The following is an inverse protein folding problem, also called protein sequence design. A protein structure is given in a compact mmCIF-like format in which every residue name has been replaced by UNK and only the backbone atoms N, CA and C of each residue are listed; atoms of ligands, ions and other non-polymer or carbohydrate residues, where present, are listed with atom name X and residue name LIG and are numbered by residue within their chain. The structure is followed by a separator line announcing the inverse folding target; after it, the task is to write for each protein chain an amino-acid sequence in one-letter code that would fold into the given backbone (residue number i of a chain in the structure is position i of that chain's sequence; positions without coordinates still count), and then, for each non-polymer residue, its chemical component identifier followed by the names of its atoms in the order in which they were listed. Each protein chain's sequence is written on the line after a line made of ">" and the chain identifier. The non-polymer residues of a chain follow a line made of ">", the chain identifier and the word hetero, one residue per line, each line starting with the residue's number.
data_IF_524954088873
#
_entry.id   IF_524954088873
#
_cell.length_a   1.000
_cell.length_b   1.000
_cell.length_c   1.000
_cell.angle_alpha   90.00
_cell.angle_beta   90.00
_cell.angle_gamma   90.00
#
_symmetry.space_group_name_H-M   'P 1'
#
loop_
_entity.id
_entity.type
_entity.pdbx_description
1 polymer ?
#
# COMPACT_ATOMS: atom_id res chain seq x y z
N UNK A 1 -6.82 -16.73 -10.16
CA UNK A 1 -5.31 -16.12 -10.88
C UNK A 1 -4.48 -15.82 -9.80
N UNK A 2 -3.15 -16.26 -9.90
CA UNK A 2 -1.92 -16.10 -9.25
C UNK A 2 -1.56 -14.40 -8.98
N UNK A 3 -1.38 -14.26 -7.58
CA UNK A 3 -0.61 -13.12 -7.45
C UNK A 3 0.23 -12.67 -8.15
N UNK A 4 0.68 -11.29 -9.04
CA UNK A 4 1.84 -11.47 -8.91
C UNK A 4 3.01 -11.50 -7.98
N UNK A 5 4.02 -12.06 -7.79
CA UNK A 5 5.01 -11.63 -6.99
C UNK A 5 6.37 -11.01 -7.12
N UNK A 6 6.91 -10.34 -6.72
CA UNK A 6 7.55 -9.08 -6.28
C UNK A 6 8.97 -10.31 -5.61
N UNK A 7 10.28 -9.58 -5.90
CA UNK A 7 11.24 -9.46 -5.28
C UNK A 7 11.96 -8.69 -4.81
N UNK A 8 12.12 -9.01 -2.72
CA UNK A 8 12.70 -8.24 -2.06
C UNK A 8 14.03 -8.58 -1.61
N UNK A 9 14.57 -7.46 -1.54
CA UNK A 9 16.21 -7.67 -1.02
C UNK A 9 16.08 -7.46 0.54
N UNK A 10 17.13 -8.07 1.18
CA UNK A 10 17.16 -8.45 2.74
C UNK A 10 17.12 -7.09 3.72
N UNK A 11 17.83 -5.94 3.14
CA UNK A 11 17.31 -4.56 3.70
C UNK A 11 15.56 -4.56 3.83
N UNK A 12 14.41 -5.22 2.54
CA UNK A 12 13.36 -4.72 2.40
C UNK A 12 12.53 -5.42 3.30
N UNK A 13 12.88 -6.72 3.99
CA UNK A 13 12.05 -7.48 4.40
C UNK A 13 11.09 -7.04 5.41
N UNK A 14 9.88 -7.64 5.34
CA UNK A 14 8.39 -7.01 5.60
C UNK A 14 8.14 -8.42 6.52
N UNK A 15 7.56 -8.52 7.79
CA UNK A 15 6.67 -9.65 8.30
C UNK A 15 6.05 -10.36 7.57
N UNK A 16 6.15 -11.69 7.30
CA UNK A 16 5.52 -12.04 6.47
C UNK A 16 5.98 -12.34 5.21
N UNK A 17 6.91 -11.81 4.40
CA UNK A 17 7.56 -11.85 3.45
C UNK A 17 8.44 -13.58 3.29
N UNK A 18 8.50 -13.99 2.24
CA UNK A 18 8.84 -15.45 1.88
C UNK A 18 10.39 -15.38 1.59
N UNK A 19 10.52 -16.26 2.23
CA UNK A 19 12.13 -16.08 2.52
C UNK A 19 12.62 -17.56 1.54
N UNK A 20 13.77 -16.88 0.58
CA UNK A 20 14.27 -18.26 -0.10
C UNK A 20 15.54 -18.17 0.46
N UNK A 21 16.57 -19.47 0.53
CA UNK A 21 17.53 -19.88 1.24
C UNK A 21 18.18 -20.72 0.31
N UNK A 22 19.65 -20.33 0.25
CA UNK A 22 20.98 -21.05 -0.46
C UNK A 22 20.63 -22.26 -0.62
N UNK A 23 20.65 -23.39 -1.76
CA UNK A 23 20.28 -24.83 -1.37
C UNK A 23 19.26 -25.19 -0.91
N UNK A 24 18.25 -24.30 -0.59
CA UNK A 24 17.17 -25.45 0.14
C UNK A 24 16.16 -25.03 -0.74
N UNK A 25 15.26 -26.12 -0.83
CA UNK A 25 13.96 -26.57 -1.11
C UNK A 25 12.69 -25.53 -0.50
N UNK A 26 13.34 -25.54 1.03
CA UNK A 26 11.83 -24.86 1.69
C UNK A 26 11.77 -23.05 1.80
N UNK A 27 10.53 -23.01 1.81
CA UNK A 27 10.62 -21.85 1.83
C UNK A 27 9.95 -21.19 3.16
N UNK A 28 11.13 -20.20 3.75
CA UNK A 28 9.94 -19.70 5.38
C UNK A 28 9.78 -18.07 5.23
N UNK A 29 8.84 -18.26 6.31
CA UNK A 29 8.31 -16.88 6.48
C UNK A 29 8.85 -15.86 7.30
N UNK A 30 9.41 -14.91 7.20
CA UNK A 30 10.29 -13.83 7.67
C UNK A 30 9.32 -12.84 9.39
N UNK A 31 9.52 -13.36 9.95
CA UNK A 31 8.97 -12.71 11.71
C UNK A 31 9.54 -11.20 11.90
N UNK A 32 10.93 -11.09 11.91
CA UNK A 32 11.58 -10.03 12.06
C UNK A 32 13.06 -9.92 12.56
N UNK A 33 13.72 -8.84 12.36
CA UNK A 33 15.03 -8.64 12.42
C UNK A 33 15.43 -9.36 14.12
N UNK A 34 16.42 -9.67 14.57
CA UNK A 34 16.79 -9.63 15.82
C UNK A 34 17.78 -8.59 15.73
N UNK A 35 18.36 -8.74 17.46
CA UNK A 35 19.74 -7.77 17.23
C UNK A 35 21.00 -7.63 16.44
N UNK A 36 21.06 -8.58 15.65
CA UNK A 36 22.03 -8.90 15.14
C UNK A 36 21.69 -8.70 13.82
N UNK A 37 22.75 -7.73 13.02
CA UNK A 37 21.79 -7.40 11.71
C UNK A 37 22.48 -8.09 10.64
N UNK A 38 23.19 -9.22 10.49
CA UNK A 38 23.02 -10.45 9.63
C UNK A 38 22.13 -11.65 9.95
N UNK A 39 21.30 -11.64 10.61
CA UNK A 39 20.49 -12.48 11.30
C UNK A 39 18.98 -11.85 11.34
N UNK A 40 18.41 -12.86 10.85
CA UNK A 40 16.95 -12.63 10.49
C UNK A 40 15.60 -13.89 11.61
N UNK A 41 14.24 -13.95 11.79
CA UNK A 41 14.38 -14.59 12.56
C UNK A 41 12.71 -15.01 11.79
N UNK A 42 12.89 -16.37 11.53
CA UNK A 42 11.80 -16.92 10.51
C UNK A 42 10.38 -17.89 11.17
N UNK A 43 9.87 -18.69 10.04
CA UNK A 43 8.56 -19.06 10.46
C UNK A 43 8.79 -20.58 9.44
N UNK A 44 8.70 -21.84 9.17
CA UNK A 44 8.66 -22.53 8.68
C UNK A 44 8.93 -23.53 9.18
N UNK A 45 7.80 -25.34 8.62
CA UNK A 45 8.22 -26.37 8.47
C UNK A 45 9.05 -26.89 7.37
N UNK A 46 9.91 -28.04 8.19
CA UNK A 46 10.57 -28.80 6.81
C UNK A 46 12.18 -28.83 7.26
N UNK A 47 12.68 -30.25 7.22
CA UNK A 47 14.09 -30.47 7.25
C UNK A 47 14.58 -30.37 6.45
N UNK A 48 15.10 -29.42 5.54
CA UNK A 48 16.04 -29.01 4.12
C UNK A 48 17.42 -29.01 4.61
N UNK A 49 17.94 -30.33 3.97
CA UNK A 49 19.31 -30.42 4.24
C UNK A 49 20.49 -29.13 4.17
N UNK A 50 20.11 -27.88 3.97
CA UNK A 50 21.25 -27.05 3.95
C UNK A 50 20.61 -25.91 5.07
N UNK A 51 19.99 -25.76 5.04
CA UNK A 51 19.52 -24.85 6.03
C UNK A 51 19.94 -25.23 7.19
N UNK A 52 21.39 -25.01 7.82
CA UNK A 52 21.95 -25.59 9.29
C UNK A 52 21.22 -24.80 10.58
N UNK A 53 20.25 -25.78 10.82
CA UNK A 53 19.36 -25.63 12.28
C UNK A 53 20.11 -24.71 13.42
N UNK A 54 20.38 -23.52 13.05
CA UNK A 54 21.14 -22.01 14.16
C UNK A 54 19.85 -21.88 14.78
N UNK A 55 19.65 -22.67 15.70
CA UNK A 55 19.09 -22.08 17.13
C UNK A 55 19.17 -20.57 17.75
N UNK A 56 18.46 -20.15 17.39
CA UNK A 56 18.79 -18.43 18.33
C UNK A 56 18.03 -18.68 19.55
N UNK A 57 18.44 -18.21 21.04
CA UNK A 57 17.86 -18.23 21.88
C UNK A 57 17.47 -16.93 22.28
N UNK A 58 16.63 -16.32 22.94
CA UNK A 58 16.17 -15.23 23.19
C UNK A 58 16.42 -15.33 24.57
N UNK A 59 16.66 -14.17 25.22
CA UNK A 59 17.06 -13.99 27.05
C UNK A 59 15.58 -14.73 27.86
N UNK A 60 16.17 -14.94 29.07
CA UNK A 60 15.02 -15.86 29.16
C UNK A 60 13.23 -15.01 29.55
N UNK A 61 12.17 -16.23 29.63
CA UNK A 61 12.51 -17.12 29.32
C UNK A 61 13.39 -17.83 27.56
N UNK A 62 14.05 -19.09 27.82
CA UNK A 62 14.87 -19.33 27.09
C UNK A 62 14.43 -19.42 25.98
N UNK A 63 13.54 -18.57 24.47
CA UNK A 63 12.62 -19.02 23.36
C UNK A 63 13.41 -19.73 22.47
N UNK A 64 13.45 -20.80 21.87
CA UNK A 64 13.74 -21.29 20.55
C UNK A 64 13.55 -20.63 19.49
N UNK A 65 14.08 -20.14 18.27
CA UNK A 65 13.77 -19.56 17.35
C UNK A 65 14.42 -20.14 16.15
N UNK A 66 14.14 -20.08 14.42
CA UNK A 66 14.94 -20.54 13.66
C UNK A 66 15.25 -18.86 12.83
N UNK A 67 16.38 -19.07 12.69
CA UNK A 67 17.32 -17.75 11.90
C UNK A 67 17.80 -18.38 10.44
N UNK A 68 17.78 -17.02 9.99
CA UNK A 68 18.62 -17.42 8.48
C UNK A 68 19.42 -16.62 8.85
N UNK A 69 20.72 -16.84 8.22
CA UNK A 69 22.18 -15.68 8.20
C UNK A 69 22.33 -14.75 6.39
N UNK A 70 22.13 -14.12 6.69
CA UNK A 70 22.72 -12.74 5.28
C UNK A 70 23.33 -13.76 4.51
N UNK A 71 24.36 -14.63 4.82
CA UNK A 71 25.38 -15.55 3.80
C UNK A 71 24.40 -16.83 2.99
N UNK A 72 23.05 -16.82 3.96
CA UNK A 72 22.44 -17.81 3.18
C UNK A 72 21.29 -17.52 2.81
N UNK A 73 21.15 -16.46 2.87
CA UNK A 73 19.65 -16.04 1.70
C UNK A 73 19.97 -15.80 0.72
N UNK A 74 19.15 -16.15 -0.20
CA UNK A 74 18.65 -15.95 -1.70
C UNK A 74 18.31 -15.24 -2.25
N UNK A 75 16.39 -14.81 -1.98
CA UNK A 75 16.01 -13.53 -2.33
C UNK A 75 14.53 -13.89 -1.34
N UNK A 76 13.78 -12.63 -1.22
CA UNK A 76 12.81 -12.70 -0.78
C UNK A 76 11.45 -12.60 -1.59
N UNK A 77 10.18 -13.03 -1.21
CA UNK A 77 8.85 -12.72 -1.84
C UNK A 77 7.80 -12.04 -1.34
N UNK A 78 7.30 -11.30 -1.97
CA UNK A 78 6.04 -10.73 -1.63
C UNK A 78 5.06 -10.70 -2.66
N UNK A 79 3.50 -10.72 -2.53
CA UNK A 79 2.69 -10.43 -2.92
C UNK A 79 3.05 -8.78 -3.59
N UNK A 80 2.42 -8.75 -5.00
CA UNK A 80 2.94 -6.83 -5.23
C UNK A 80 2.00 -6.39 -4.73
N UNK A 81 2.26 -5.15 -4.46
CA UNK A 81 1.11 -4.00 -3.78
C UNK A 81 0.09 -4.10 -4.59
N UNK A 82 -0.88 -4.17 -3.87
CA UNK A 82 -1.89 -3.98 -5.11
C UNK A 82 -2.00 -2.44 -5.18
N UNK A 83 -2.37 -1.75 -6.32
CA UNK A 83 -2.37 -0.88 -6.74
C UNK A 83 -3.74 -0.15 -5.90
N UNK A 84 -3.80 0.86 -5.22
CA UNK A 84 -4.92 1.38 -4.99
C UNK A 84 -6.12 1.08 -5.31
N UNK A 85 -7.08 -0.03 -5.33
CA UNK A 85 -8.23 0.03 -6.24
C UNK A 85 -8.93 1.43 -5.72
N UNK A 86 -9.41 2.68 -6.56
CA UNK A 86 -9.80 3.63 -5.96
C UNK A 86 -11.25 3.23 -6.32
N UNK A 87 -12.52 3.29 -6.18
CA UNK A 87 -13.28 3.22 -6.48
C UNK A 87 -14.50 4.44 -6.49
N UNK A 88 -14.94 4.80 -7.57
CA UNK A 88 -15.52 5.82 -8.02
C UNK A 88 -16.89 6.49 -6.68
N UNK A 89 -17.10 7.04 -6.12
CA UNK A 89 -17.78 7.14 -5.10
C UNK A 89 -19.25 7.27 -5.84
N UNK A 90 -20.50 6.69 -4.84
CA UNK A 90 -21.54 6.58 -5.42
C UNK A 90 -22.41 7.55 -5.32
N UNK A 91 -22.49 8.38 -3.97
CA UNK A 91 -23.39 9.57 -3.51
C UNK A 91 -22.23 10.53 -4.23
N UNK A 92 -23.35 12.16 -3.94
CA UNK A 92 -22.60 13.19 -4.77
C UNK A 92 -22.44 13.36 -3.33
N UNK A 93 -21.20 14.56 -3.47
CA UNK A 93 -21.05 15.11 -1.94
C UNK A 93 -19.37 15.08 -1.82
N UNK A 94 -18.91 15.78 -0.10
CA UNK A 94 -17.81 16.34 -0.26
C UNK A 94 -16.54 14.75 0.09
N UNK A 95 -15.97 14.43 -0.68
CA UNK A 95 -14.76 13.50 -0.30
C UNK A 95 -13.51 13.86 0.02
N UNK A 96 -12.54 13.25 0.70
CA UNK A 96 -11.10 13.72 0.86
C UNK A 96 -10.36 12.72 0.52
N UNK A 97 -9.16 12.56 -0.27
CA UNK A 97 -8.46 12.08 -1.44
C UNK A 97 -7.23 12.60 -0.22
N UNK A 98 -6.24 11.06 -0.11
CA UNK A 98 -4.99 10.94 0.50
C UNK A 98 -4.38 11.08 -0.75
N UNK A 99 -3.40 11.53 -0.96
CA UNK A 99 -2.26 11.72 -2.62
C UNK A 99 -0.97 11.42 -1.97
N UNK A 100 -0.23 11.12 -2.95
CA UNK A 100 1.02 10.96 -2.70
C UNK A 100 1.87 11.95 -3.72
N UNK A 101 2.26 12.96 -3.18
CA UNK A 101 3.06 13.85 -3.81
C UNK A 101 4.86 14.06 -3.74
N UNK A 102 5.69 14.76 -4.20
CA UNK A 102 6.96 14.55 -4.36
C UNK A 102 7.46 14.95 -3.11
N UNK A 103 6.73 16.02 -2.18
CA UNK A 103 7.03 16.39 -1.16
C UNK A 103 6.59 15.22 0.10
N UNK A 104 5.32 13.86 0.29
CA UNK A 104 5.42 12.93 0.82
C UNK A 104 3.86 13.29 0.66
N UNK A 105 2.78 12.41 1.43
CA UNK A 105 1.29 12.26 1.60
C UNK A 105 0.45 13.41 2.02
N UNK A 106 -0.14 14.07 1.35
CA UNK A 106 -1.31 14.82 1.61
C UNK A 106 -2.74 14.74 1.80
N UNK A 107 -3.52 15.30 2.26
CA UNK A 107 -4.92 15.30 2.11
C UNK A 107 -5.78 16.43 1.30
N UNK A 108 -6.30 16.17 0.05
CA UNK A 108 -7.16 17.01 -1.16
C UNK A 108 -8.82 16.75 -1.09
N UNK A 109 -9.34 17.79 -0.87
CA UNK A 109 -10.84 17.60 -1.35
C UNK A 109 -10.95 17.54 -2.70
N UNK A 110 -12.06 16.95 -2.49
CA UNK A 110 -12.81 16.74 -3.82
C UNK A 110 -14.73 16.59 -3.78
N UNK A 111 -14.58 17.42 -4.63
CA UNK A 111 -16.29 17.56 -4.83
C UNK A 111 -16.84 17.13 -5.73
N UNK A 112 -17.99 15.74 -5.84
CA UNK A 112 -18.99 15.38 -6.66
C UNK A 112 -19.97 15.51 -6.56
N UNK A 113 -20.53 16.40 -7.81
CA UNK A 113 -21.71 17.19 -7.79
C UNK A 113 -22.25 16.39 -9.35
N UNK A 114 -23.58 16.80 -9.22
CA UNK A 114 -24.58 16.44 -10.39
C UNK A 114 -24.64 17.53 -10.94
N UNK A 115 -24.23 17.28 -12.41
CA UNK A 115 -24.10 18.53 -13.26
C UNK A 115 -25.64 18.59 -13.55
N UNK A 116 -26.50 19.92 -13.47
CA UNK A 116 -27.58 19.95 -14.03
C UNK A 116 -27.75 20.64 -14.95
N UNK A 117 -28.12 20.38 -16.27
CA UNK A 117 -28.41 21.21 -17.48
C UNK A 117 -27.90 22.11 -18.03
N UNK A 118 -28.30 22.91 -16.83
CA UNK A 118 -28.23 25.11 -17.24
C UNK A 118 -26.77 25.16 -17.00
N UNK A 119 -25.41 24.23 -16.58
CA UNK A 119 -24.35 24.71 -16.68
C UNK A 119 -23.39 23.58 -17.59
N UNK A 120 -23.42 23.46 -18.13
CA UNK A 120 -22.54 22.87 -19.34
C UNK A 120 -23.16 22.57 -21.25
N UNK A 121 -22.42 24.21 -21.84
CA UNK A 121 -23.04 24.13 -22.98
C UNK A 121 -22.43 23.41 -23.98
N UNK A 122 -21.67 22.35 -23.87
CA UNK A 122 -21.57 21.38 -25.01
C UNK A 122 -21.04 20.01 -24.15
N UNK A 123 -22.16 18.78 -24.72
CA UNK A 123 -22.33 17.61 -24.81
C UNK A 123 -22.57 17.03 -23.92
N UNK A 124 -23.21 15.54 -23.97
CA UNK A 124 -23.51 14.33 -23.63
C UNK A 124 -23.64 14.09 -22.03
N UNK A 125 -24.63 14.21 -21.44
CA UNK A 125 -25.47 13.33 -20.75
C UNK A 125 -24.79 11.94 -20.51
N UNK A 126 -23.74 12.61 -19.08
CA UNK A 126 -23.67 11.79 -18.13
C UNK A 126 -23.12 12.70 -17.09
N UNK A 127 -24.23 13.37 -16.58
CA UNK A 127 -24.04 14.38 -15.33
C UNK A 127 -23.12 14.31 -14.06
N UNK A 128 -22.08 13.49 -14.30
CA UNK A 128 -21.27 13.32 -12.76
C UNK A 128 -19.97 13.77 -12.39
N UNK A 129 -20.07 15.02 -12.32
CA UNK A 129 -18.82 16.42 -12.30
C UNK A 129 -18.03 16.17 -11.07
N UNK A 130 -16.81 16.16 -11.34
CA UNK A 130 -15.77 16.50 -10.08
C UNK A 130 -15.38 17.92 -10.56
N UNK A 131 -15.91 18.51 -8.97
CA UNK A 131 -14.77 19.88 -8.79
C UNK A 131 -13.83 19.30 -7.97
N UNK A 132 -12.11 19.69 -8.37
CA UNK A 132 -11.29 19.54 -7.11
C UNK A 132 -11.17 21.18 -6.70
N UNK A 133 -10.58 21.36 -5.10
CA UNK A 133 -10.21 22.46 -4.92
C UNK A 133 -8.91 22.59 -5.24
N UNK A 134 -8.71 24.21 -5.63
CA UNK A 134 -7.62 24.88 -6.55
C UNK A 134 -6.47 24.54 -5.76
N UNK A 135 -6.49 24.63 -4.39
CA UNK A 135 -5.24 24.75 -3.72
C UNK A 135 -4.82 22.84 -2.98
N UNK A 136 -5.91 21.72 -3.65
CA UNK A 136 -5.42 20.59 -3.07
C UNK A 136 -4.22 19.43 -3.39
N UNK A 137 -3.45 20.36 -4.29
CA UNK A 137 -2.57 19.54 -4.76
C UNK A 137 -2.73 18.57 -6.23
N UNK A 138 -3.80 17.92 -6.40
CA UNK A 138 -4.22 17.41 -7.44
C UNK A 138 -5.02 18.82 -8.80
N UNK A 139 -4.67 18.35 -10.20
CA UNK A 139 -4.38 18.54 -10.91
C UNK A 139 -5.85 18.61 -11.69
N UNK A 140 -6.58 19.45 -11.94
CA UNK A 140 -8.08 19.07 -12.46
C UNK A 140 -8.32 20.54 -12.72
N UNK A 141 -8.77 21.14 -13.85
CA UNK A 141 -9.64 22.14 -13.77
C UNK A 141 -10.90 21.91 -13.60
N UNK A 142 -11.66 22.78 -13.05
CA UNK A 142 -13.36 22.95 -12.99
C UNK A 142 -14.13 21.38 -13.89
N UNK A 143 -14.65 20.53 -13.14
CA UNK A 143 -16.00 20.04 -13.91
C UNK A 143 -15.14 18.34 -14.98
N UNK A 144 -14.72 17.97 -13.93
CA UNK A 144 -14.10 16.63 -15.06
C UNK A 144 -15.12 14.69 -14.71
N UNK A 145 -15.12 14.08 -15.30
CA UNK A 145 -15.36 12.65 -14.75
C UNK A 145 -14.50 12.14 -13.64
N UNK A 146 -14.69 10.80 -13.43
CA UNK A 146 -13.76 10.00 -12.38
C UNK A 146 -12.85 9.74 -13.25
N UNK A 147 -12.91 9.26 -14.61
CA UNK A 147 -11.76 8.81 -15.51
C UNK A 147 -10.60 9.64 -15.28
N UNK A 148 -11.18 10.94 -16.07
CA UNK A 148 -10.13 12.48 -16.29
C UNK A 148 -9.63 12.91 -14.98
N UNK A 149 -10.28 12.64 -13.98
CA UNK A 149 -9.36 12.90 -12.56
C UNK A 149 -8.35 11.97 -12.77
N UNK A 150 -8.67 10.83 -12.75
CA UNK A 150 -7.16 9.66 -12.23
C UNK A 150 -6.66 9.62 -13.38
N UNK A 151 -6.86 10.31 -14.45
CA UNK A 151 -5.90 9.91 -15.75
C UNK A 151 -4.72 11.60 -15.93
N UNK A 152 -5.43 12.38 -14.91
CA UNK A 152 -4.97 14.15 -15.11
C UNK A 152 -3.79 13.69 -14.06
N UNK A 153 -4.40 12.85 -12.80
CA UNK A 153 -3.34 12.97 -11.76
C UNK A 153 -2.79 11.29 -11.44
N UNK A 154 -2.07 11.13 -12.83
CA UNK A 154 -1.01 9.78 -13.17
C UNK A 154 -0.08 10.00 -12.14
N UNK A 155 0.73 11.23 -11.99
CA UNK A 155 1.85 11.37 -11.15
C UNK A 155 1.32 11.82 -9.72
N UNK A 156 0.57 11.85 -9.06
CA UNK A 156 0.11 12.59 -7.99
C UNK A 156 -1.15 11.25 -7.38
N UNK A 157 -0.55 9.85 -7.62
CA UNK A 157 -2.00 9.13 -7.61
C UNK A 157 -2.77 9.23 -6.42
N UNK A 158 -3.88 9.02 -6.54
CA UNK A 158 -4.87 8.97 -5.17
C UNK A 158 -4.78 7.42 -4.38
N UNK A 159 -4.26 7.58 -3.24
CA UNK A 159 -3.88 6.04 -1.88
C UNK A 159 -5.30 5.97 -1.26
N UNK A 160 -5.85 6.69 -1.02
CA UNK A 160 -7.33 6.53 -0.16
C UNK A 160 -8.38 7.39 -0.76
N UNK A 161 -9.75 7.03 -0.30
CA UNK A 161 -10.91 8.02 -0.55
C UNK A 161 -11.68 7.97 0.61
N UNK A 162 -11.63 8.97 1.33
CA UNK A 162 -13.04 8.65 2.05
C UNK A 162 -13.88 9.76 1.57
N UNK A 163 -15.32 9.52 2.18
CA UNK A 163 -16.49 10.59 2.68
C UNK A 163 -15.78 11.67 3.81
N UNK A 164 -17.27 12.75 3.60
CA UNK A 164 -16.18 13.78 4.49
C UNK A 164 -16.40 13.51 6.02
N UNK A 165 -17.62 12.82 6.61
CA UNK A 165 -17.99 12.29 7.41
C UNK A 165 -16.58 11.42 8.23
N UNK A 166 -16.09 10.60 7.00
CA UNK A 166 -15.03 9.13 7.73
C UNK A 166 -13.90 10.14 8.16
N UNK A 167 -13.77 11.17 7.15
CA UNK A 167 -12.28 11.62 7.06
C UNK A 167 -12.60 12.34 8.32
N UNK A 168 -13.58 13.71 8.57
CA UNK A 168 -13.82 14.31 9.87
C UNK A 168 -13.46 13.66 10.99
N UNK A 169 -14.55 12.38 11.10
CA UNK A 169 -14.38 11.40 12.55
C UNK A 169 -12.68 11.15 12.37
N UNK A 170 -12.05 10.58 11.61
CA UNK A 170 -11.07 10.04 12.01
C UNK A 170 -9.98 11.24 12.09
N UNK A 171 -10.09 12.30 11.97
CA UNK A 171 -9.00 13.68 12.00
C UNK A 171 -9.57 14.23 14.09
N UNK A 172 -10.78 13.93 14.34
CA UNK A 172 -11.35 14.09 15.10
C UNK A 172 -10.30 13.25 16.59
N UNK A 173 -10.23 11.88 15.72
CA UNK A 173 -9.39 10.78 16.55
C UNK A 173 -8.17 10.59 16.40
N UNK A 174 -7.48 11.57 15.81
CA UNK A 174 -6.31 11.80 15.48
C UNK A 174 -5.47 10.19 14.34
N UNK A 175 -6.59 9.77 13.74
CA UNK A 175 -6.21 8.65 12.89
C UNK A 175 -6.33 8.63 11.58
N UNK A 176 -5.49 10.10 11.00
CA UNK A 176 -4.96 10.52 9.81
C UNK A 176 -3.93 10.22 9.54
#
# INVERSE_FOLDING_TARGET
>A
MSKKKIRVDWEDLKPGDLIHVKGSTNTYKFKSRIDWNDMIKVEGGGVGVSATWKLGVEKEPASMFLVVYEEDFDYATRPAPRKPRIEEPVSPGEYWARIQTGEGETWAQIIKAYSNSYVLLYGDNDNRVYQVSGHSGLRGYSWMTWGELLEANKRTPILELLSAEEYYTRKAKGQL
#
